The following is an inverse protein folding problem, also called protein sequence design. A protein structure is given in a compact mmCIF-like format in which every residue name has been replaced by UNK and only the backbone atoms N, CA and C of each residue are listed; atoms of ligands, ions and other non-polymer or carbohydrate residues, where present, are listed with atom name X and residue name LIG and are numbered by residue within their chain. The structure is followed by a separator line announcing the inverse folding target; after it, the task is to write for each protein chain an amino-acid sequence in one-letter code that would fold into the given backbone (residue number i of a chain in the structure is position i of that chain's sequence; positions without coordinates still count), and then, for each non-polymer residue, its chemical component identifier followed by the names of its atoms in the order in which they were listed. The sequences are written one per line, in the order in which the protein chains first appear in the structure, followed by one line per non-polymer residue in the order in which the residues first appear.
data_IF_698299095049
#
_entry.id   IF_698299095049
#
_cell.length_a   1.000
_cell.length_b   1.000
_cell.length_c   1.000
_cell.angle_alpha   90.00
_cell.angle_beta   90.00
_cell.angle_gamma   90.00
#
_symmetry.space_group_name_H-M   'P 1'
#
loop_
_entity.id
_entity.type
_entity.pdbx_description
1 polymer ?
#
# COMPACT_ATOMS: atom_id res chain seq x y z
N UNK A 1 -6.46 12.72 0.12
CA UNK A 1 -6.62 11.67 1.04
C UNK A 1 -5.70 11.21 2.16
N UNK A 2 -6.16 11.68 3.44
CA UNK A 2 -5.00 11.02 4.64
C UNK A 2 -5.27 9.67 5.37
N UNK A 3 -3.82 8.79 5.07
CA UNK A 3 -4.46 7.56 5.60
C UNK A 3 -3.12 7.68 6.60
N UNK A 4 -3.42 7.04 8.53
CA UNK A 4 -2.80 6.61 9.28
C UNK A 4 -2.10 5.26 9.52
N UNK A 5 -0.80 5.16 9.62
CA UNK A 5 -0.10 4.14 9.91
C UNK A 5 -0.01 3.89 11.41
N UNK A 6 -0.35 2.63 11.56
CA UNK A 6 -0.45 2.55 12.94
C UNK A 6 0.76 1.25 13.68
N UNK A 7 1.29 1.13 14.43
CA UNK A 7 2.24 0.06 14.95
C UNK A 7 2.03 -1.27 14.77
N UNK A 8 0.93 -1.50 14.58
CA UNK A 8 -0.04 -2.32 14.58
C UNK A 8 -0.22 -2.97 13.27
N UNK A 9 0.55 -2.22 12.21
CA UNK A 9 0.40 -2.66 10.77
C UNK A 9 -0.75 -1.83 10.18
N UNK A 10 -1.30 -2.36 11.22
CA UNK A 10 -3.20 -1.03 10.78
C UNK A 10 -3.18 -0.14 9.86
N UNK A 11 -3.51 0.33 8.85
CA UNK A 11 -3.75 1.73 8.42
C UNK A 11 -5.17 1.86 8.01
N UNK A 12 -5.09 3.33 8.74
CA UNK A 12 -6.74 4.18 8.69
C UNK A 12 -6.96 5.28 7.73
N UNK A 13 -7.79 5.17 6.83
CA UNK A 13 -7.95 6.04 6.41
C UNK A 13 -9.07 7.02 6.78
N UNK A 14 -8.81 8.30 7.18
CA UNK A 14 -9.13 9.62 7.66
C UNK A 14 -10.52 10.06 7.29
N UNK A 15 -10.08 10.55 5.62
CA UNK A 15 -11.47 10.90 4.99
C UNK A 15 -12.27 9.38 4.87
N UNK A 16 -12.03 8.61 4.60
CA UNK A 16 -13.23 6.93 5.01
C UNK A 16 -13.69 6.63 6.32
N UNK A 17 -13.42 7.09 7.34
CA UNK A 17 -13.26 7.29 8.83
C UNK A 17 -13.33 5.38 8.99
N UNK A 18 -12.72 4.44 8.49
CA UNK A 18 -12.11 2.96 8.32
C UNK A 18 -10.49 2.36 8.24
N UNK A 19 -10.70 1.71 8.59
CA UNK A 19 -9.40 0.67 8.60
C UNK A 19 -9.63 0.04 7.16
N UNK A 20 -8.19 0.01 6.53
CA UNK A 20 -8.21 0.25 5.20
C UNK A 20 -6.81 -0.91 4.97
N UNK A 21 -7.02 -1.57 3.63
CA UNK A 21 -5.95 -2.76 3.55
C UNK A 21 -4.89 -2.26 2.53
N UNK A 22 -3.76 -2.78 2.57
CA UNK A 22 -2.83 -2.48 1.53
C UNK A 22 -3.36 -2.97 0.24
N UNK A 23 -4.32 -3.56 -0.39
CA UNK A 23 -5.17 -3.79 -1.91
C UNK A 23 -5.83 -2.17 -1.99
N UNK A 24 -6.25 -1.09 -0.79
CA UNK A 24 -6.81 -0.02 -1.20
C UNK A 24 -5.79 0.89 -1.27
N UNK A 25 -4.45 0.55 -0.82
CA UNK A 25 -3.33 1.61 -1.29
C UNK A 25 -2.92 1.87 -2.79
N UNK A 26 -2.87 0.09 -2.89
CA UNK A 26 -2.88 -0.51 -4.02
C UNK A 26 -3.71 0.09 -5.48
N UNK A 27 -5.21 0.39 -4.94
CA UNK A 27 -5.63 1.03 -5.92
C UNK A 27 -5.60 2.29 -5.92
N UNK A 28 -5.76 3.17 -5.26
CA UNK A 28 -5.06 4.54 -4.97
C UNK A 28 -4.32 4.86 -6.47
N UNK A 29 -3.19 4.54 -6.05
CA UNK A 29 -2.14 4.53 -7.04
C UNK A 29 -2.34 3.90 -8.37
N UNK A 30 -3.25 3.08 -8.78
CA UNK A 30 -3.37 2.47 -9.84
C UNK A 30 -4.29 3.87 -10.67
N UNK A 31 -5.62 4.62 -9.75
CA UNK A 31 -6.27 5.38 -9.58
C UNK A 31 -5.73 6.86 -10.24
N UNK A 32 -4.84 7.20 -9.72
CA UNK A 32 -3.52 8.21 -9.67
C UNK A 32 -4.70 8.98 -8.47
N UNK A 33 -4.92 8.60 -7.84
CA UNK A 33 -5.24 9.53 -6.54
C UNK A 33 -4.50 10.01 -5.77
N UNK A 34 -4.53 11.45 -4.83
CA UNK A 34 -3.81 11.63 -4.33
C UNK A 34 -4.23 11.39 -2.88
N UNK A 35 -2.72 10.74 -2.33
CA UNK A 35 -2.91 10.34 -1.18
C UNK A 35 -1.28 10.68 -0.10
N UNK A 36 -1.61 11.43 0.90
CA UNK A 36 -0.17 10.79 1.87
C UNK A 36 -0.72 9.50 3.13
N UNK A 37 0.50 8.85 3.33
CA UNK A 37 0.40 7.99 4.73
C UNK A 37 1.56 8.92 5.41
N UNK A 38 0.71 8.41 6.92
CA UNK A 38 1.63 9.51 7.95
C UNK A 38 1.81 8.06 8.94
N UNK A 39 3.08 8.32 9.91
CA UNK A 39 3.12 7.57 11.22
C UNK A 39 2.34 8.11 12.31
N UNK A 40 2.69 7.16 13.37
CA UNK A 40 2.04 7.57 14.62
C UNK A 40 2.70 8.87 15.01
N UNK A 41 3.94 9.43 14.63
CA UNK A 41 4.53 10.71 15.14
C UNK A 41 4.22 11.80 14.01
N UNK A 42 3.28 11.42 12.89
CA UNK A 42 2.66 12.45 12.02
C UNK A 42 4.23 12.32 10.53
N UNK A 43 4.73 12.19 10.88
CA UNK A 43 5.78 12.04 9.90
C UNK A 43 5.13 11.25 8.51
N UNK A 44 5.67 11.62 7.29
CA UNK A 44 5.15 11.23 6.13
C UNK A 44 6.19 10.18 5.53
N UNK A 45 5.27 9.00 5.30
CA UNK A 45 6.08 7.60 4.89
C UNK A 45 5.25 7.03 3.38
N UNK A 46 4.63 8.02 3.04
CA UNK A 46 4.16 7.63 1.65
C UNK A 46 5.15 7.12 0.64
N UNK A 47 6.30 8.10 0.29
CA UNK A 47 7.21 7.09 -0.21
C UNK A 47 7.80 5.27 0.15
N UNK A 48 8.35 5.56 1.25
CA UNK A 48 8.67 3.93 2.24
C UNK A 48 7.73 2.85 1.45
N UNK A 49 6.06 3.21 2.23
CA UNK A 49 4.63 2.36 1.61
C UNK A 49 4.46 1.60 0.29
N UNK A 50 4.95 3.42 -0.25
CA UNK A 50 5.23 2.71 -1.85
C UNK A 50 6.08 1.61 -2.46
N UNK A 51 7.16 2.35 -2.27
CA UNK A 51 8.54 1.53 -2.80
C UNK A 51 8.09 -0.37 -1.99
N UNK A 52 7.63 -0.46 -0.73
CA UNK A 52 7.36 -1.62 0.05
C UNK A 52 6.12 -2.34 -0.66
N UNK A 53 5.56 -1.30 -1.31
CA UNK A 53 4.17 -2.51 -1.93
C UNK A 53 4.61 -2.38 -3.38
N UNK A 54 5.53 -1.86 -4.49
CA UNK A 54 5.94 -2.12 -5.50
C UNK A 54 6.87 -3.33 -5.49
N UNK A 55 7.87 -3.70 -4.54
CA UNK A 55 8.76 -4.87 -4.36
C UNK A 55 7.51 -6.20 -4.71
N UNK A 56 6.36 -5.97 -3.51
CA UNK A 56 5.41 -6.75 -2.88
C UNK A 56 5.06 -7.49 -4.42
N UNK A 57 4.28 -6.77 -5.39
CA UNK A 57 3.92 -6.45 -6.74
C UNK A 57 4.86 -7.25 -7.60
N UNK A 58 6.06 -6.96 -7.26
CA UNK A 58 7.43 -7.24 -8.75
C UNK A 58 7.20 -9.56 -7.98
N UNK A 59 7.50 -9.06 -7.19
CA UNK A 59 7.84 -10.47 -6.06
C UNK A 59 6.34 -11.36 -6.57
N UNK A 60 5.55 -11.28 -6.99
CA UNK A 60 3.94 -11.79 -6.84
C UNK A 60 4.19 -11.51 -8.39
N UNK A 61 4.61 -10.96 -9.23
CA UNK A 61 5.12 -11.18 -10.88
C UNK A 61 5.38 -12.27 -11.41
N UNK A 62 6.66 -12.13 -10.84
CA UNK A 62 7.79 -13.06 -10.82
C UNK A 62 7.19 -14.29 -10.63
N UNK A 63 6.72 -14.96 -9.23
CA UNK A 63 6.14 -16.07 -9.07
C UNK A 63 5.17 -16.22 -10.01
N UNK A 64 4.15 -15.13 -10.41
CA UNK A 64 3.10 -15.70 -11.28
C UNK A 64 3.58 -16.58 -12.80
N UNK A 65 4.70 -15.95 -13.29
CA UNK A 65 5.22 -16.51 -14.68
C UNK A 65 5.84 -17.47 -14.63
N UNK A 66 6.74 -17.72 -13.07
CA UNK A 66 7.23 -19.19 -13.05
C UNK A 66 5.88 -20.51 -13.17
N UNK A 67 5.03 -20.15 -12.95
CA UNK A 67 3.92 -20.94 -12.57
C UNK A 67 3.50 -21.14 -13.82
N UNK A 68 3.86 -20.08 -14.94
CA UNK A 68 2.78 -20.31 -15.66
C UNK A 68 3.78 -21.22 -17.09
N UNK A 69 5.06 -21.47 -16.46
CA UNK A 69 5.81 -21.63 -17.64
C UNK A 69 5.93 -23.34 -17.23
N UNK A 70 5.76 -23.74 -15.95
CA UNK A 70 5.97 -24.85 -15.23
C UNK A 70 4.28 -25.65 -15.76
N UNK A 71 3.29 -25.39 -16.34
CA UNK A 71 2.59 -25.80 -16.72
C UNK A 71 2.56 -25.74 -18.40
#
# INVERSE_FOLDING_TARGET
MIIKKYKNRKYYCIDKSKFVVLNFIIGLIKRKEEFVIVNNRNDDITKQVILKLLRRELRKNAIQKEKKNIL
#
